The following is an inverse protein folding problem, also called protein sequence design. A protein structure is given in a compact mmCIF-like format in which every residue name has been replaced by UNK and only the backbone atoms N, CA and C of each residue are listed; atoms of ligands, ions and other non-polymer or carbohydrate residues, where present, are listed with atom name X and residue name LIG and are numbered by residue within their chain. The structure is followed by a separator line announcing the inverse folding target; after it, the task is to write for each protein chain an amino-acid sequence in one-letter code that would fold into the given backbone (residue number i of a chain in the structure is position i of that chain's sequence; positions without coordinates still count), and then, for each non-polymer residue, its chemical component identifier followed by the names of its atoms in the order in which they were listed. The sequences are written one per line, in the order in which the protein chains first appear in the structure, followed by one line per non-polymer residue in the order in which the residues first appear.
data_IF_489723778360
#
_entry.id   IF_489723778360
#
_cell.length_a   1.000
_cell.length_b   1.000
_cell.length_c   1.000
_cell.angle_alpha   90.00
_cell.angle_beta   90.00
_cell.angle_gamma   90.00
#
_symmetry.space_group_name_H-M   'P 1'
#
loop_
_entity.id
_entity.type
_entity.pdbx_description
1 polymer ?
#
# COMPACT_ATOMS: atom_id res chain seq x y z
N UNK A 1 2.21 17.71 19.95
CA UNK A 1 2.29 19.26 19.17
C UNK A 1 3.05 19.50 17.93
N UNK A 2 4.25 19.20 18.44
CA UNK A 2 5.42 20.26 17.15
C UNK A 2 5.07 18.86 15.95
N UNK A 3 4.73 17.14 15.87
CA UNK A 3 4.21 16.72 14.55
C UNK A 3 3.39 17.19 14.09
N UNK A 4 2.24 17.91 14.16
CA UNK A 4 1.33 18.35 13.70
C UNK A 4 1.91 19.91 12.85
N UNK A 5 3.00 20.57 13.24
CA UNK A 5 3.32 22.01 12.46
C UNK A 5 3.86 21.98 10.92
N UNK A 6 4.71 20.80 10.78
CA UNK A 6 5.73 20.45 9.67
C UNK A 6 5.27 21.05 8.52
N UNK A 7 3.87 20.11 8.25
CA UNK A 7 3.42 20.52 6.76
C UNK A 7 2.82 21.83 6.82
N UNK A 8 2.15 22.44 7.74
CA UNK A 8 1.63 23.67 7.73
C UNK A 8 2.81 24.87 7.68
N UNK A 9 4.36 24.77 8.25
CA UNK A 9 5.10 25.72 7.91
C UNK A 9 5.25 25.70 6.33
N UNK A 10 5.61 24.53 5.22
CA UNK A 10 5.90 24.48 4.36
C UNK A 10 4.48 24.84 3.88
N UNK A 11 3.36 24.71 3.83
CA UNK A 11 2.17 25.24 3.02
C UNK A 11 2.50 26.92 3.29
N UNK A 12 2.65 27.45 4.43
CA UNK A 12 2.29 28.52 5.06
C UNK A 12 3.58 29.41 3.93
N UNK A 13 4.81 29.12 4.07
CA UNK A 13 6.12 29.45 3.53
C UNK A 13 5.60 29.92 2.16
N UNK A 14 5.28 28.54 1.33
CA UNK A 14 4.54 28.45 -0.36
C UNK A 14 3.74 29.95 -0.44
N UNK A 15 3.01 29.97 0.62
CA UNK A 15 1.52 31.00 0.75
C UNK A 15 1.83 31.90 0.66
N UNK A 16 2.99 32.33 1.79
CA UNK A 16 3.38 33.56 2.04
C UNK A 16 4.65 34.08 0.69
N UNK A 17 5.68 33.03 0.08
CA UNK A 17 6.31 33.24 -0.79
C UNK A 17 5.80 33.77 -1.82
N UNK A 18 4.47 33.29 -2.33
CA UNK A 18 3.11 33.44 -3.34
C UNK A 18 2.76 34.99 -3.30
N UNK A 19 2.06 35.31 -2.00
CA UNK A 19 1.84 36.49 -1.74
C UNK A 19 2.96 37.91 -2.24
N UNK A 20 3.92 37.60 -1.44
CA UNK A 20 5.33 38.53 -1.96
C UNK A 20 5.44 38.73 -3.18
N UNK A 21 6.00 37.47 -3.91
CA UNK A 21 6.21 37.84 -5.53
C UNK A 21 5.26 38.06 -6.43
N UNK A 22 3.85 37.87 -6.03
CA UNK A 22 2.52 37.87 -7.07
C UNK A 22 1.85 39.08 -6.66
N UNK A 23 1.58 39.01 -5.15
CA UNK A 23 0.05 39.89 -5.05
C UNK A 23 0.20 41.68 -5.77
N UNK A 24 1.45 42.39 -5.61
CA UNK A 24 1.90 43.41 -5.90
C UNK A 24 1.47 43.55 -7.88
N UNK A 25 1.99 42.52 -8.10
CA UNK A 25 1.87 42.66 -10.07
C UNK A 25 0.54 42.81 -10.36
N UNK A 26 0.05 41.02 -9.46
CA UNK A 26 -1.31 41.06 -10.30
C UNK A 26 -2.36 41.42 -9.35
N UNK A 27 -2.30 42.60 -8.82
CA UNK A 27 -3.37 43.29 -8.14
C UNK A 27 -3.48 45.06 -8.26
N UNK A 28 -1.86 45.28 -7.84
CA UNK A 28 -1.76 46.84 -8.19
C UNK A 28 -1.51 47.34 -9.42
N UNK A 29 -0.79 46.59 -10.47
CA UNK A 29 -0.35 46.90 -11.58
C UNK A 29 -1.92 46.72 -12.98
N UNK A 30 -1.83 47.17 -14.00
CA UNK A 30 -2.37 47.12 -14.88
C UNK A 30 -2.62 45.81 -15.58
N UNK A 31 -3.63 45.01 -15.58
CA UNK A 31 -3.80 43.75 -16.23
C UNK A 31 -2.92 43.34 -17.53
N UNK A 32 -1.96 42.96 -17.43
CA UNK A 32 -1.16 42.26 -19.11
C UNK A 32 -1.13 41.05 -18.76
N UNK A 33 -1.00 40.55 -20.66
CA UNK A 33 -0.05 38.79 -20.39
C UNK A 33 0.93 38.65 -20.34
N UNK A 34 1.69 39.23 -19.01
CA UNK A 34 2.76 38.96 -18.66
C UNK A 34 2.93 37.70 -17.78
N UNK A 35 4.21 36.73 -17.77
CA UNK A 35 4.60 35.62 -16.62
C UNK A 35 4.06 35.96 -15.39
N UNK A 36 3.32 36.68 -14.86
CA UNK A 36 3.03 37.03 -13.35
C UNK A 36 1.98 36.94 -13.67
N UNK A 37 0.80 37.62 -14.31
CA UNK A 37 -0.76 37.71 -14.36
C UNK A 37 -1.23 36.31 -14.66
N UNK A 38 -0.15 35.86 -16.31
CA UNK A 38 -0.25 34.17 -16.87
C UNK A 38 -0.23 32.99 -15.33
N UNK A 39 0.90 33.33 -14.44
CA UNK A 39 0.99 32.36 -13.52
C UNK A 39 -0.14 32.39 -12.44
N UNK A 40 -0.86 33.50 -12.41
CA UNK A 40 -1.11 33.69 -11.33
C UNK A 40 -3.15 33.19 -11.79
N UNK A 41 -3.55 33.60 -13.28
CA UNK A 41 -4.51 32.86 -13.57
C UNK A 41 -4.59 31.27 -14.18
N UNK A 42 -3.18 30.52 -13.98
CA UNK A 42 -2.66 29.28 -14.01
C UNK A 42 -3.25 28.88 -12.77
N UNK A 43 -2.15 29.20 -11.91
CA UNK A 43 -2.63 28.72 -10.66
C UNK A 43 -3.93 28.77 -9.62
N UNK A 44 -4.62 29.81 -10.12
CA UNK A 44 -5.89 29.52 -9.93
C UNK A 44 -7.05 28.83 -10.27
N UNK A 45 -7.06 28.71 -11.47
CA UNK A 45 -7.68 27.55 -12.35
C UNK A 45 -7.10 26.65 -12.20
N UNK A 46 -6.02 26.12 -11.83
CA UNK A 46 -5.56 25.01 -11.19
C UNK A 46 -6.28 24.19 -9.77
N UNK A 47 -5.94 25.80 -8.52
CA UNK A 47 -6.68 25.71 -7.43
C UNK A 47 -7.74 24.68 -7.48
N UNK A 48 -8.43 25.81 -8.79
CA UNK A 48 -9.92 25.78 -8.20
C UNK A 48 -10.87 24.35 -9.22
N UNK A 49 -9.72 23.73 -9.75
CA UNK A 49 -10.39 22.62 -10.43
C UNK A 49 -10.32 21.23 -9.61
N UNK A 50 -8.99 21.39 -8.65
CA UNK A 50 -8.86 20.78 -7.67
C UNK A 50 -9.41 20.52 -6.94
N UNK A 51 -9.73 21.62 -6.71
CA UNK A 51 -11.19 21.98 -5.46
C UNK A 51 -12.61 21.07 -6.09
N UNK A 52 -12.87 21.65 -7.02
CA UNK A 52 -14.11 20.77 -7.99
C UNK A 52 -14.45 19.54 -7.58
N UNK A 53 -12.91 18.77 -7.96
CA UNK A 53 -12.38 17.50 -8.06
C UNK A 53 -12.52 16.90 -6.88
N UNK A 54 -12.07 17.64 -5.61
CA UNK A 54 -12.24 17.14 -4.30
C UNK A 54 -13.87 17.28 -3.40
N UNK A 55 -14.03 18.14 -3.94
CA UNK A 55 -15.74 18.15 -3.87
C UNK A 55 -16.74 17.10 -4.62
N UNK A 56 -16.22 16.98 -5.84
CA UNK A 56 -16.52 15.63 -6.69
C UNK A 56 -16.47 14.21 -5.75
N UNK A 57 -15.44 14.19 -5.40
CA UNK A 57 -14.77 13.15 -4.63
C UNK A 57 -15.79 12.84 -3.12
N UNK A 58 -15.69 14.33 -2.08
CA UNK A 58 -16.25 14.24 -1.36
C UNK A 58 -18.18 14.03 -1.12
N UNK A 59 -18.53 14.24 -2.44
CA UNK A 59 -19.62 14.00 -2.45
C UNK A 59 -20.50 11.96 -2.70
N UNK A 60 -19.20 11.41 -2.60
CA UNK A 60 -19.30 9.86 -3.22
C UNK A 60 -19.16 9.40 -1.80
N UNK A 61 -18.09 9.81 -0.68
CA UNK A 61 -17.62 9.42 0.73
C UNK A 61 -18.76 8.15 1.23
N UNK A 62 -20.09 9.50 1.35
CA UNK A 62 -20.79 8.71 2.11
C UNK A 62 -21.73 7.67 1.61
N UNK A 63 -21.66 7.41 0.19
CA UNK A 63 -21.67 6.31 -0.14
C UNK A 63 -21.05 4.71 0.57
N UNK A 64 -20.15 5.01 0.45
CA UNK A 64 -19.20 3.85 1.46
C UNK A 64 -19.55 3.50 3.42
N UNK A 65 -20.93 4.10 3.34
CA UNK A 65 -21.69 4.05 4.79
C UNK A 65 -22.01 2.28 5.11
N UNK A 66 -21.74 1.36 5.73
CA UNK A 66 -22.29 0.00 5.74
C UNK A 66 -23.59 0.24 6.02
N UNK A 67 -24.38 0.65 6.63
CA UNK A 67 -26.01 1.24 6.66
C UNK A 67 -26.35 1.26 5.16
N UNK A 68 -25.63 1.42 4.27
CA UNK A 68 -26.77 1.58 2.92
C UNK A 68 -26.72 -0.32 2.38
N UNK A 69 -26.20 -1.20 3.01
CA UNK A 69 -26.40 -2.48 2.37
C UNK A 69 -26.42 -3.24 3.28
N UNK A 70 -27.36 -3.66 3.39
CA UNK A 70 -28.65 -5.02 4.73
C UNK A 70 -27.84 -6.08 4.43
N UNK A 71 -27.45 -6.58 5.22
CA UNK A 71 -26.99 -7.65 4.99
C UNK A 71 -27.29 -9.19 4.33
N UNK A 72 -28.87 -9.04 3.74
CA UNK A 72 -29.52 -9.97 3.46
C UNK A 72 -29.67 -9.81 2.23
N UNK A 73 -29.10 -8.97 1.64
CA UNK A 73 -29.44 -8.04 0.11
C UNK A 73 -27.98 -8.79 -0.58
N UNK A 74 -26.75 -8.94 0.28
CA UNK A 74 -25.22 -9.06 0.17
C UNK A 74 -25.12 -10.88 -0.66
N UNK A 75 -24.74 -10.78 -1.83
CA UNK A 75 -25.20 -12.22 -3.01
C UNK A 75 -24.07 -13.07 -1.79
N UNK A 76 -22.68 -12.48 -2.08
CA UNK A 76 -21.48 -13.42 -1.58
C UNK A 76 -21.98 -14.06 -0.04
N UNK A 77 -22.77 -13.42 0.73
CA UNK A 77 -22.89 -13.82 2.19
C UNK A 77 -24.56 -14.53 2.24
N UNK A 78 -24.86 -14.93 1.50
CA UNK A 78 -26.04 -16.12 1.14
C UNK A 78 -25.79 -17.29 1.89
N UNK A 79 -24.55 -17.69 1.67
CA UNK A 79 -24.07 -18.64 2.59
C UNK A 79 -22.80 -18.39 3.35
N UNK A 80 -22.72 -17.58 4.31
CA UNK A 80 -21.74 -17.16 5.23
C UNK A 80 -22.32 -17.04 6.55
N UNK A 81 -22.33 -18.59 7.22
CA UNK A 81 -22.74 -18.61 8.88
C UNK A 81 -21.63 -17.40 9.43
N UNK A 82 -22.35 -16.16 9.85
CA UNK A 82 -22.13 -15.15 10.38
C UNK A 82 -22.05 -15.57 12.35
N UNK A 83 -20.82 -16.41 12.54
CA UNK A 83 -21.30 -16.40 14.04
C UNK A 83 -21.35 -15.55 15.23
N UNK A 84 -21.00 -14.07 14.43
CA UNK A 84 -20.76 -12.92 15.79
C UNK A 84 -21.90 -11.24 15.28
N UNK A 85 -22.43 -11.87 14.09
CA UNK A 85 -23.15 -10.90 13.71
C UNK A 85 -22.45 -9.93 12.78
N UNK A 86 -20.83 -9.62 12.63
CA UNK A 86 -20.38 -8.67 12.25
C UNK A 86 -20.67 -8.38 10.49
N UNK A 87 -20.86 -7.40 10.07
CA UNK A 87 -21.06 -6.62 8.93
C UNK A 87 -20.01 -7.76 7.65
N UNK A 88 -20.49 -8.12 6.91
CA UNK A 88 -20.00 -8.24 5.87
C UNK A 88 -18.57 -8.16 5.07
N UNK A 89 -18.65 -6.64 5.40
CA UNK A 89 -17.77 -5.29 5.16
C UNK A 89 -17.03 -5.15 5.82
N UNK A 90 -17.02 -5.41 7.18
CA UNK A 90 -16.35 -4.91 8.02
C UNK A 90 -14.95 -4.58 7.75
N UNK A 91 -13.95 -5.38 6.88
CA UNK A 91 -12.46 -5.24 6.78
C UNK A 91 -12.67 -4.18 5.68
N UNK A 92 -13.31 -3.80 5.25
CA UNK A 92 -13.33 -2.94 4.23
C UNK A 92 -14.29 -1.15 4.61
N UNK A 93 -14.67 -1.43 5.51
CA UNK A 93 -15.12 -0.18 6.30
C UNK A 93 -14.26 1.31 6.52
N UNK A 94 -14.64 2.11 6.22
CA UNK A 94 -14.11 3.53 5.78
C UNK A 94 -14.79 4.30 7.01
N UNK A 95 -15.29 4.11 7.78
CA UNK A 95 -15.51 5.26 8.70
C UNK A 95 -14.91 7.40 8.45
N UNK A 96 -13.43 6.93 8.35
CA UNK A 96 -13.15 7.90 8.35
C UNK A 96 -13.46 8.82 6.80
N UNK A 97 -14.02 8.01 5.87
CA UNK A 97 -14.14 8.85 4.94
C UNK A 97 -15.90 9.26 5.09
N UNK A 98 -16.55 8.36 5.64
CA UNK A 98 -18.01 8.64 5.96
C UNK A 98 -18.06 9.67 6.73
N UNK A 99 -17.32 9.66 7.92
CA UNK A 99 -17.64 11.02 9.06
C UNK A 99 -16.57 12.09 8.37
N UNK A 100 -15.67 12.29 7.03
CA UNK A 100 -14.93 13.34 7.02
C UNK A 100 -15.31 14.85 6.79
N UNK A 101 -14.75 15.54 7.51
CA UNK A 101 -15.08 16.84 7.80
C UNK A 101 -14.65 17.93 5.82
N UNK A 102 -15.79 18.60 5.23
CA UNK A 102 -15.84 19.09 4.12
C UNK A 102 -14.94 20.04 4.48
N UNK A 103 -14.88 20.55 5.11
CA UNK A 103 -13.94 22.13 5.43
C UNK A 103 -12.06 21.06 5.45
N UNK A 104 -12.47 20.26 6.15
CA UNK A 104 -10.64 19.46 6.51
C UNK A 104 -10.22 19.24 5.29
N UNK A 105 -11.07 18.45 4.64
CA UNK A 105 -10.77 17.99 2.79
C UNK A 105 -10.51 19.22 2.18
N UNK A 106 -11.05 20.41 2.06
CA UNK A 106 -11.30 21.59 1.34
C UNK A 106 -9.67 22.46 1.59
N UNK A 107 -8.91 22.33 2.91
CA UNK A 107 -8.09 22.97 3.88
C UNK A 107 -6.53 22.08 2.94
N UNK A 108 -6.69 20.75 3.17
CA UNK A 108 -5.93 19.42 3.00
C UNK A 108 -5.64 19.96 1.21
N UNK A 109 -6.85 19.52 0.71
CA UNK A 109 -6.73 20.22 -1.02
C UNK A 109 -6.24 21.26 -1.75
N UNK A 110 -6.36 22.37 -1.08
CA UNK A 110 -5.67 23.48 -1.22
C UNK A 110 -3.92 24.01 -0.93
N UNK A 111 -4.00 23.87 0.14
CA UNK A 111 -2.62 24.14 0.79
C UNK A 111 -1.80 23.01 0.55
N UNK A 112 -2.20 21.44 1.22
CA UNK A 112 -1.00 20.19 0.43
C UNK A 112 -1.36 19.47 -0.39
N UNK A 113 -2.34 19.13 -1.42
CA UNK A 113 -1.94 18.42 -2.58
C UNK A 113 -1.41 18.86 -3.64
N UNK A 114 -0.92 20.26 -3.72
CA UNK A 114 -0.78 20.49 -4.96
C UNK A 114 0.56 20.38 -4.64
N UNK A 115 1.69 21.02 -3.61
CA UNK A 115 2.94 20.90 -3.71
C UNK A 115 3.17 19.22 -3.21
N UNK A 116 2.37 18.54 -2.53
CA UNK A 116 2.62 16.94 -2.29
C UNK A 116 2.92 16.11 -3.72
N UNK A 117 1.64 16.28 -4.60
CA UNK A 117 1.55 15.95 -5.25
C UNK A 117 2.68 16.42 -6.55
N UNK A 118 3.02 17.68 -6.55
CA UNK A 118 4.28 18.07 -6.87
C UNK A 118 5.49 17.58 -6.78
N UNK A 119 5.94 17.61 -5.03
CA UNK A 119 6.93 17.02 -4.55
C UNK A 119 7.27 15.30 -5.11
N UNK A 120 6.10 14.47 -5.17
CA UNK A 120 5.84 13.10 -5.69
C UNK A 120 6.23 13.51 -7.30
N UNK A 121 5.76 13.84 -8.02
CA UNK A 121 6.53 14.12 -9.78
C UNK A 121 7.99 14.06 -9.59
N UNK A 122 8.05 15.19 -8.68
CA UNK A 122 9.47 15.42 -8.11
C UNK A 122 10.34 14.09 -8.21
N UNK A 123 10.10 13.21 -7.37
CA UNK A 123 10.61 12.38 -6.77
C UNK A 123 10.91 10.98 -7.97
N UNK A 124 9.53 10.83 -8.93
CA UNK A 124 9.53 9.90 -9.57
C UNK A 124 10.06 10.37 -10.99
N UNK A 125 10.13 11.68 -11.08
CA UNK A 125 11.29 12.16 -12.50
C UNK A 125 12.55 11.99 -11.98
N UNK A 126 13.25 11.90 -10.99
CA UNK A 126 14.29 11.65 -10.01
C UNK A 126 14.88 9.97 -10.29
N UNK A 127 13.52 9.21 -10.01
CA UNK A 127 14.08 7.79 -9.82
C UNK A 127 14.14 7.51 -11.69
N UNK A 128 12.86 7.64 -12.49
CA UNK A 128 13.80 7.53 -13.90
C UNK A 128 14.81 8.22 -14.39
N UNK A 129 15.00 9.64 -13.87
CA UNK A 129 16.53 9.96 -14.54
C UNK A 129 17.89 8.98 -14.18
N UNK A 130 17.46 8.69 -12.64
CA UNK A 130 18.60 7.74 -12.26
C UNK A 130 19.02 6.44 -12.69
N UNK A 131 17.57 5.89 -12.64
CA UNK A 131 17.34 4.39 -13.50
C UNK A 131 18.19 4.50 -14.52
N UNK A 132 17.51 5.31 -16.08
CA UNK A 132 17.76 5.94 -17.26
C UNK A 132 19.60 6.03 -17.31
N UNK A 133 20.13 6.72 -16.17
CA UNK A 133 21.30 7.00 -16.40
C UNK A 133 22.63 5.56 -15.76
N UNK A 134 21.91 4.72 -14.95
CA UNK A 134 22.22 3.64 -14.54
C UNK A 134 22.05 2.48 -15.85
N UNK A 135 21.03 2.26 -16.28
CA UNK A 135 20.93 1.82 -17.29
C UNK A 135 22.23 1.81 -18.55
N UNK A 136 22.96 3.00 -18.78
CA UNK A 136 23.86 2.89 -19.66
C UNK A 136 25.19 2.62 -18.76
N UNK A 137 25.60 1.57 -17.63
CA UNK A 137 26.36 1.29 -16.93
C UNK A 137 25.94 -0.18 -16.63
N UNK A 138 24.56 -0.52 -16.50
CA UNK A 138 24.16 -1.83 -16.80
C UNK A 138 24.86 -2.16 -18.29
N UNK A 139 26.25 -2.83 -18.51
CA UNK A 139 25.72 -3.44 -19.69
C UNK A 139 25.57 -4.69 -19.98
N UNK A 140 25.54 -4.97 -21.17
CA UNK A 140 24.67 -5.93 -21.55
C UNK A 140 24.11 -7.50 -21.12
N UNK A 141 25.24 -7.56 -20.06
CA UNK A 141 25.06 -9.15 -19.67
C UNK A 141 24.28 -9.13 -17.84
N UNK A 142 22.89 -9.36 -18.45
CA UNK A 142 21.67 -9.69 -17.52
C UNK A 142 21.56 -10.21 -16.45
N UNK A 143 22.41 -10.84 -16.11
CA UNK A 143 22.89 -12.00 -15.21
C UNK A 143 23.39 -11.61 -14.28
N UNK A 144 24.65 -10.74 -13.88
CA UNK A 144 25.71 -10.58 -13.05
C UNK A 144 24.77 -9.33 -12.26
N UNK A 145 23.81 -9.55 -11.48
CA UNK A 145 23.04 -8.81 -10.43
C UNK A 145 24.11 -8.46 -9.04
N UNK A 146 25.58 -9.02 -8.89
CA UNK A 146 25.50 -8.57 -7.80
C UNK A 146 26.64 -6.96 -8.25
N UNK A 147 25.84 -6.62 -8.71
CA UNK A 147 26.89 -5.21 -9.35
C UNK A 147 27.00 -4.08 -8.35
N UNK A 148 27.74 -3.36 -8.50
CA UNK A 148 28.16 -2.05 -7.23
C UNK A 148 27.09 -1.28 -7.18
N UNK A 149 26.22 -1.47 -8.91
CA UNK A 149 25.72 -0.49 -9.26
C UNK A 149 23.97 -0.86 -9.00
N UNK A 150 24.07 -1.82 -8.75
CA UNK A 150 22.58 -2.29 -8.05
C UNK A 150 22.62 -2.32 -6.86
N UNK A 151 23.76 -2.15 -5.74
CA UNK A 151 23.80 -1.57 -4.56
C UNK A 151 23.54 -0.38 -4.13
N UNK A 152 24.08 0.42 -4.75
CA UNK A 152 23.73 1.89 -4.80
C UNK A 152 22.75 2.44 -5.25
N UNK A 153 22.36 1.59 -6.08
CA UNK A 153 20.40 2.00 -6.65
C UNK A 153 19.61 2.10 -5.82
N UNK A 154 19.72 1.04 -4.65
CA UNK A 154 19.07 -0.09 -3.92
C UNK A 154 18.80 0.75 -2.33
N UNK A 155 20.60 2.06 -2.15
CA UNK A 155 20.38 2.81 -1.40
C UNK A 155 19.52 4.16 -1.30
N UNK A 156 19.98 4.25 -2.74
CA UNK A 156 19.15 5.52 -3.29
C UNK A 156 17.49 5.28 -3.40
N UNK A 157 17.02 3.74 -3.85
CA UNK A 157 15.73 3.44 -3.62
C UNK A 157 15.10 3.62 -2.30
N UNK A 158 16.02 3.03 -1.45
CA UNK A 158 15.64 3.32 0.18
C UNK A 158 14.57 4.94 0.47
N UNK A 159 15.92 5.91 -0.15
CA UNK A 159 15.70 7.07 0.20
C UNK A 159 14.57 7.65 -0.49
N UNK A 160 14.96 7.36 -1.55
CA UNK A 160 13.04 7.27 -2.27
C UNK A 160 12.27 7.08 -1.80
N UNK A 161 11.85 5.82 -1.70
CA UNK A 161 10.66 5.06 -0.85
C UNK A 161 10.86 6.03 0.56
N UNK A 162 11.85 6.13 1.37
CA UNK A 162 11.31 6.75 2.55
C UNK A 162 11.06 8.49 2.25
N UNK A 163 11.38 8.84 1.58
CA UNK A 163 11.14 10.41 1.42
C UNK A 163 9.64 10.75 0.86
N UNK A 164 9.14 9.68 -0.06
CA UNK A 164 7.65 9.74 -0.36
C UNK A 164 6.88 9.19 0.61
N UNK A 165 7.09 8.43 1.49
CA UNK A 165 6.33 7.85 2.93
C UNK A 165 6.06 8.91 3.73
N UNK A 166 7.15 10.00 3.90
CA UNK A 166 6.84 11.27 4.57
C UNK A 166 6.20 11.81 3.41
N UNK A 167 6.09 12.40 2.08
CA UNK A 167 5.40 13.34 1.14
C UNK A 167 4.07 12.58 1.79
N UNK A 168 3.58 11.15 1.29
CA UNK A 168 2.33 10.88 1.65
C UNK A 168 1.60 11.01 3.67
N UNK A 169 2.58 11.77 4.21
CA UNK A 169 2.18 11.71 5.82
C UNK A 169 1.93 11.14 7.10
N UNK A 170 3.07 9.96 5.96
CA UNK A 170 3.70 8.59 7.11
C UNK A 170 5.05 9.45 7.41
N UNK A 171 5.00 10.13 8.00
CA UNK A 171 6.41 10.63 8.68
C UNK A 171 7.00 10.20 10.05
N UNK A 172 6.17 9.24 10.54
CA UNK A 172 6.78 8.62 12.43
C UNK A 172 6.65 7.03 12.38
N UNK A 173 7.89 6.62 12.11
CA UNK A 173 7.80 5.42 11.31
C UNK A 173 8.54 4.62 12.67
N UNK A 174 7.89 3.47 13.36
CA UNK A 174 8.45 2.91 14.17
C UNK A 174 8.47 1.32 14.46
N UNK A 175 9.68 0.85 14.24
CA UNK A 175 9.90 -0.67 13.64
C UNK A 175 10.41 -1.15 15.18
N UNK A 176 9.40 -2.64 15.96
CA UNK A 176 9.60 -3.12 16.52
C UNK A 176 10.29 -4.52 16.51
N UNK A 177 11.33 -4.79 16.72
CA UNK A 177 12.03 -6.03 16.23
C UNK A 177 11.74 -7.01 17.18
N UNK A 178 10.95 -7.78 17.23
CA UNK A 178 10.82 -8.83 18.09
C UNK A 178 11.15 -10.21 17.37
N UNK A 179 11.72 -10.76 16.19
CA UNK A 179 12.49 -11.81 16.02
C UNK A 179 14.02 -11.24 15.78
N UNK A 180 14.35 -12.48 15.41
CA UNK A 180 15.99 -12.27 15.50
C UNK A 180 16.92 -11.55 14.38
N UNK A 181 18.00 -10.82 14.42
CA UNK A 181 18.71 -10.11 13.49
C UNK A 181 19.21 -10.32 12.18
N UNK A 182 18.98 -12.05 11.97
CA UNK A 182 19.55 -12.72 11.42
C UNK A 182 18.78 -12.19 9.53
N UNK A 183 19.21 -11.65 8.40
CA UNK A 183 18.78 -11.47 7.43
C UNK A 183 19.69 -12.31 6.26
N UNK A 184 19.04 -12.61 5.00
CA UNK A 184 17.70 -11.63 4.75
C UNK A 184 16.64 -12.40 5.18
N UNK A 185 15.66 -12.35 5.23
CA UNK A 185 14.04 -13.45 5.73
C UNK A 185 13.15 -13.47 4.51
N UNK A 186 12.30 -14.87 4.43
CA UNK A 186 10.96 -14.95 4.46
C UNK A 186 10.05 -14.31 5.19
N UNK A 187 9.22 -13.16 4.48
CA UNK A 187 8.10 -12.52 5.47
C UNK A 187 7.20 -12.84 4.68
N UNK A 188 6.09 -12.83 6.23
CA UNK A 188 4.62 -12.54 5.56
C UNK A 188 3.59 -11.74 5.99
N UNK A 189 2.96 -10.49 5.74
CA UNK A 189 2.29 -9.47 6.04
C UNK A 189 1.35 -8.98 5.99
N UNK A 190 0.50 -8.22 6.82
CA UNK A 190 -0.88 -8.11 6.33
C UNK A 190 -0.75 -6.79 4.92
N UNK A 191 -1.72 -6.81 4.75
CA UNK A 191 -1.42 -5.34 3.64
C UNK A 191 -2.87 -4.80 3.73
N UNK A 192 -2.78 -3.03 3.80
CA UNK A 192 -3.36 -2.03 4.16
C UNK A 192 -3.54 -1.17 3.04
N UNK A 193 -2.17 -0.77 2.68
CA UNK A 193 -1.72 0.32 1.50
C UNK A 193 -1.00 0.22 0.47
N UNK A 194 -1.14 0.83 -0.63
CA UNK A 194 -0.30 1.10 -1.76
C UNK A 194 1.18 1.02 -1.39
N UNK A 195 0.95 2.06 -0.06
CA UNK A 195 2.41 2.53 0.77
C UNK A 195 3.39 1.60 1.12
N UNK A 196 2.55 0.58 1.56
CA UNK A 196 3.29 -1.16 2.37
C UNK A 196 4.50 -1.28 1.36
N UNK A 197 4.96 -1.54 0.04
CA UNK A 197 6.31 -2.01 -0.25
C UNK A 197 7.05 -0.73 0.41
N UNK A 198 6.38 0.77 0.12
CA UNK A 198 7.56 1.71 0.22
C UNK A 198 7.92 1.84 1.27
N UNK A 199 7.44 0.91 2.57
CA UNK A 199 8.12 1.22 3.98
C UNK A 199 8.98 0.06 3.80
N UNK A 200 9.02 -1.35 3.29
CA UNK A 200 9.78 -2.58 3.29
C UNK A 200 10.76 -2.14 2.33
N UNK A 201 10.38 -1.57 1.30
CA UNK A 201 11.93 -0.89 0.51
C UNK A 201 12.72 -0.15 0.95
N UNK A 202 12.01 0.57 2.01
CA UNK A 202 12.82 2.04 2.70
C UNK A 202 13.26 1.51 3.90
N UNK A 203 13.34 0.32 4.67
CA UNK A 203 13.93 -0.29 5.36
C UNK A 203 14.93 -1.52 5.18
N UNK A 204 14.58 -2.18 4.17
CA UNK A 204 15.35 -3.36 4.12
C UNK A 204 15.81 -3.67 2.73
N UNK A 205 15.11 -2.79 1.80
CA UNK A 205 15.45 -3.22 -0.15
C UNK A 205 14.48 -4.92 -0.24
N UNK A 206 13.35 -4.55 0.59
CA UNK A 206 13.00 -6.05 0.16
C UNK A 206 12.24 -6.25 -1.36
N UNK A 207 12.49 -7.48 -1.62
CA UNK A 207 11.48 -8.13 -2.84
C UNK A 207 9.98 -8.04 -2.38
N UNK A 208 9.24 -8.30 -3.16
CA UNK A 208 7.71 -8.73 -3.55
C UNK A 208 7.43 -9.76 -4.63
N UNK A 209 6.41 -10.45 -4.81
CA UNK A 209 5.44 -10.96 -5.73
C UNK A 209 4.38 -9.79 -6.32
N UNK A 210 5.14 -9.45 -7.42
CA UNK A 210 4.86 -8.39 -8.48
C UNK A 210 3.59 -8.90 -9.30
N UNK A 211 3.11 -7.95 -9.84
CA UNK A 211 2.03 -8.02 -11.21
C UNK A 211 2.91 -8.17 -12.22
N UNK A 212 3.54 -8.84 -13.38
CA UNK A 212 4.12 -9.18 -14.75
C UNK A 212 4.21 -7.83 -15.42
N UNK A 213 3.08 -6.90 -15.43
CA UNK A 213 3.02 -5.61 -16.00
C UNK A 213 3.84 -4.68 -15.53
N UNK A 214 3.73 -4.72 -13.93
CA UNK A 214 4.78 -3.61 -13.78
C UNK A 214 6.72 -3.95 -14.03
N UNK A 215 6.56 -4.66 -14.39
CA UNK A 215 8.25 -4.75 -15.16
C UNK A 215 8.53 -3.48 -16.52
N UNK A 216 7.33 -3.34 -16.96
CA UNK A 216 7.39 -2.74 -18.52
C UNK A 216 7.09 -0.95 -17.77
N UNK A 217 6.62 -0.89 -16.43
CA UNK A 217 6.37 0.41 -15.89
C UNK A 217 7.04 1.64 -16.16
N UNK A 218 7.05 2.84 -16.23
CA UNK A 218 8.52 3.58 -16.55
C UNK A 218 8.94 4.45 -15.23
N UNK A 219 7.88 4.37 -14.50
CA UNK A 219 8.13 4.99 -13.13
C UNK A 219 9.29 4.05 -12.08
N UNK A 220 8.59 2.24 -12.27
CA UNK A 220 8.46 1.60 -11.05
C UNK A 220 9.32 0.21 -11.83
N UNK A 221 9.38 0.08 -13.31
CA UNK A 221 9.61 -0.91 -13.73
C UNK A 221 11.12 -1.40 -13.37
N UNK A 222 11.85 -0.56 -13.20
CA UNK A 222 13.53 -0.89 -13.14
C UNK A 222 13.82 -1.10 -10.96
N UNK A 223 13.15 -0.32 -10.65
CA UNK A 223 13.07 -0.59 -8.83
C UNK A 223 12.71 -2.11 -9.18
N UNK A 224 11.77 -2.49 -9.60
CA UNK A 224 11.38 -3.76 -9.16
C UNK A 224 12.00 -4.93 -10.02
N UNK A 225 12.74 -4.63 -10.79
CA UNK A 225 13.84 -5.62 -11.74
C UNK A 225 14.85 -5.73 -10.13
N UNK A 226 15.39 -4.24 -9.99
CA UNK A 226 16.54 -4.07 -9.38
C UNK A 226 16.33 -5.03 -7.14
N UNK A 227 15.51 -4.76 -7.61
CA UNK A 227 14.60 -5.74 -6.21
C UNK A 227 14.35 -6.62 -6.10
N UNK A 228 15.15 -7.67 -7.37
CA UNK A 228 14.70 -8.86 -8.16
C UNK A 228 13.50 -9.76 -7.66
N UNK A 229 12.64 -8.49 -7.93
CA UNK A 229 10.82 -8.80 -7.65
C UNK A 229 10.23 -9.90 -8.82
N UNK A 230 9.50 -10.79 -7.89
CA UNK A 230 8.81 -12.46 -8.04
C UNK A 230 7.49 -11.97 -9.45
N UNK A 231 7.59 -12.11 -10.71
CA UNK A 231 6.56 -11.51 -11.17
C UNK A 231 5.73 -12.75 -11.63
N UNK A 232 4.29 -12.85 -11.34
CA UNK A 232 3.35 -13.67 -11.48
C UNK A 232 2.16 -12.94 -12.01
N UNK A 233 1.45 -14.00 -13.04
CA UNK A 233 0.49 -13.56 -13.90
C UNK A 233 -1.11 -14.08 -13.14
N UNK A 234 -1.63 -13.43 -12.77
CA UNK A 234 -2.98 -14.24 -11.48
C UNK A 234 -3.88 -14.85 -12.22
N UNK A 235 -4.44 -14.70 -13.02
CA UNK A 235 -5.67 -14.74 -13.78
C UNK A 235 -6.03 -16.07 -14.81
N UNK A 236 -5.23 -16.56 -14.66
CA UNK A 236 -5.07 -18.61 -15.21
C UNK A 236 -4.89 -19.16 -13.97
N UNK A 237 -5.41 -20.60 -14.42
CA UNK A 237 -5.00 -21.73 -13.51
C UNK A 237 -3.50 -22.39 -13.41
N UNK A 238 -3.12 -22.44 -15.12
CA UNK A 238 -1.39 -22.68 -14.94
C UNK A 238 -0.48 -21.85 -14.39
N UNK A 239 -0.99 -20.46 -14.52
CA UNK A 239 -0.15 -19.47 -14.20
C UNK A 239 0.30 -19.86 -12.62
N UNK A 240 -1.22 -20.09 -11.57
CA UNK A 240 -0.79 -20.32 -10.46
C UNK A 240 -0.18 -21.41 -10.06
N UNK A 241 0.12 -22.40 -10.64
CA UNK A 241 1.39 -23.53 -10.16
C UNK A 241 2.62 -22.60 -10.44
N UNK A 242 2.71 -22.50 -11.78
CA UNK A 242 4.11 -21.60 -12.00
C UNK A 242 4.59 -20.32 -11.19
N UNK A 243 3.37 -19.69 -10.53
CA UNK A 243 3.79 -18.71 -9.49
C UNK A 243 4.26 -19.23 -8.33
N UNK A 244 3.41 -20.60 -7.83
CA UNK A 244 3.87 -21.12 -7.20
C UNK A 244 5.49 -21.85 -6.65
N UNK A 245 5.32 -22.03 -7.84
CA UNK A 245 6.80 -23.23 -7.93
C UNK A 245 7.66 -21.93 -7.85
N UNK A 246 8.14 -20.74 -8.80
CA UNK A 246 9.13 -19.39 -8.35
C UNK A 246 9.13 -18.86 -7.22
N UNK A 247 7.63 -18.72 -6.29
CA UNK A 247 7.82 -18.56 -4.98
C UNK A 247 8.65 -18.77 -4.00
N UNK A 248 8.55 -20.63 -4.12
CA UNK A 248 9.24 -21.56 -3.29
C UNK A 248 10.25 -21.71 -3.74
N UNK A 249 11.18 -21.40 -4.82
CA UNK A 249 12.39 -21.47 -5.12
C UNK A 249 12.77 -20.30 -4.55
N UNK A 250 12.01 -18.93 -4.75
CA UNK A 250 12.64 -17.66 -4.53
C UNK A 250 12.96 -17.97 -3.05
N UNK A 251 11.81 -18.56 -2.06
CA UNK A 251 11.95 -18.48 -0.29
C UNK A 251 13.15 -19.58 -0.34
N UNK A 252 13.67 -20.25 -1.05
CA UNK A 252 14.89 -21.52 -1.03
C UNK A 252 16.23 -21.41 -0.73
N UNK A 253 15.87 -19.98 -1.75
CA UNK A 253 17.13 -19.12 -2.32
C UNK A 253 17.24 -18.11 -1.21
N UNK A 254 16.74 -17.40 -0.57
CA UNK A 254 16.62 -16.39 0.99
C UNK A 254 16.95 -17.43 2.41
N UNK A 255 16.02 -18.45 2.43
CA UNK A 255 16.91 -19.15 3.46
C UNK A 255 18.29 -19.67 3.50
N UNK A 256 18.30 -20.20 2.49
CA UNK A 256 19.90 -20.51 1.88
C UNK A 256 21.16 -19.38 2.02
N UNK A 257 20.74 -18.19 2.23
CA UNK A 257 21.30 -17.32 1.72
C UNK A 257 22.51 -17.14 0.40
N UNK A 258 21.86 -17.53 -0.68
CA UNK A 258 22.36 -17.79 -1.59
C UNK A 258 22.15 -15.90 -2.18
N UNK A 259 23.50 -16.17 -2.87
CA UNK A 259 23.62 -14.97 -3.92
C UNK A 259 23.10 -13.86 -3.64
N UNK A 260 23.10 -13.18 -2.13
CA UNK A 260 22.68 -12.10 -1.60
C UNK A 260 21.45 -11.72 -1.83
N UNK A 261 20.31 -12.38 -2.02
CA UNK A 261 19.20 -12.23 -2.35
C UNK A 261 18.53 -11.26 -1.44
N UNK A 262 17.49 -10.81 -1.54
CA UNK A 262 16.82 -10.01 -0.51
C UNK A 262 15.63 -10.60 0.21
N UNK A 263 15.23 -9.72 1.41
CA UNK A 263 14.04 -10.07 1.72
C UNK A 263 13.05 -10.37 1.10
N UNK A 264 12.04 -11.61 0.99
CA UNK A 264 11.48 -11.56 0.45
C UNK A 264 9.31 -11.68 0.96
N UNK A 265 9.09 -10.46 0.48
CA UNK A 265 7.94 -10.31 1.07
C UNK A 265 6.49 -10.73 0.50
N UNK A 266 6.05 -11.37 0.87
CA UNK A 266 4.52 -11.90 0.78
C UNK A 266 3.15 -11.50 1.33
N UNK A 267 2.57 -10.05 0.65
CA UNK A 267 1.27 -9.95 1.31
C UNK A 267 0.01 -10.98 1.22
N UNK A 268 -0.11 -11.83 2.16
CA UNK A 268 -0.77 -13.17 2.18
C UNK A 268 -2.11 -12.82 2.27
N UNK A 269 -2.62 -12.48 2.75
CA UNK A 269 -4.04 -11.22 2.46
C UNK A 269 -4.82 -11.36 1.15
N UNK A 270 -3.54 -11.60 -0.01
CA UNK A 270 -4.01 -11.35 -0.86
C UNK A 270 -5.01 -9.70 -2.06
N UNK A 271 -5.33 -9.34 -0.84
CA UNK A 271 -6.17 -7.39 -1.01
C UNK A 271 -5.08 -7.04 -0.22
N UNK A 272 -5.73 -5.68 -0.07
CA UNK A 272 -6.05 -4.32 0.99
C UNK A 272 -7.01 -4.54 1.87
N UNK A 273 -6.84 -4.50 2.71
CA UNK A 273 -8.00 -3.80 3.74
C UNK A 273 -7.83 -2.30 4.27
N UNK A 274 -8.84 -2.58 5.43
CA UNK A 274 -8.27 -1.15 6.63
C UNK A 274 -7.73 -1.25 7.59
N UNK A 275 -6.98 -2.23 7.59
CA UNK A 275 -5.77 -2.67 8.14
C UNK A 275 -6.15 -2.52 10.00
N UNK A 276 -7.84 -2.50 10.49
CA UNK A 276 -8.25 -2.88 11.82
C UNK A 276 -7.53 -4.21 11.92
N UNK A 277 -7.79 -5.45 11.52
CA UNK A 277 -7.68 -6.56 11.70
C UNK A 277 -7.18 -7.27 10.68
N UNK A 278 -6.28 -8.37 10.53
CA UNK A 278 -6.06 -9.03 9.68
C UNK A 278 -7.12 -10.35 9.17
N UNK A 279 -7.61 -10.30 8.01
CA UNK A 279 -8.36 -10.84 7.19
C UNK A 279 -7.59 -12.54 6.29
N UNK A 280 -8.53 -13.21 6.17
CA UNK A 280 -8.14 -14.31 5.94
C UNK A 280 -6.57 -14.64 4.72
N UNK A 281 -5.99 -15.22 5.46
CA UNK A 281 -4.69 -15.53 4.57
C UNK A 281 -4.35 -16.92 3.71
N UNK A 282 -3.96 -16.76 2.27
CA UNK A 282 -4.14 -16.86 1.33
C UNK A 282 -2.23 -18.26 1.51
N UNK A 283 -2.68 -19.49 1.41
CA UNK A 283 -1.64 -20.62 1.69
C UNK A 283 -0.17 -20.61 0.70
N UNK A 284 -0.50 -19.71 -0.09
CA UNK A 284 0.68 -19.75 -1.17
C UNK A 284 2.00 -19.23 -0.54
N UNK A 285 1.95 -18.28 0.52
CA UNK A 285 2.88 -18.18 1.19
C UNK A 285 3.64 -19.35 2.02
N UNK A 286 2.84 -20.20 2.18
CA UNK A 286 3.32 -21.25 3.43
C UNK A 286 3.68 -22.64 2.46
N UNK A 287 3.49 -22.94 0.75
CA UNK A 287 3.62 -23.98 0.16
C UNK A 287 5.11 -24.52 0.71
N UNK A 288 6.08 -23.50 0.42
CA UNK A 288 7.71 -24.30 0.71
C UNK A 288 7.84 -25.05 1.73
N UNK A 289 7.19 -24.79 3.05
CA UNK A 289 7.64 -25.49 3.98
C UNK A 289 8.40 -24.89 4.72
N UNK A 290 8.76 -23.27 4.63
CA UNK A 290 10.34 -22.29 5.21
C UNK A 290 10.16 -21.37 5.92
N UNK A 291 11.18 -21.49 7.29
CA UNK A 291 10.75 -20.87 8.36
C UNK A 291 10.11 -19.48 7.61
N UNK A 292 9.33 -18.72 8.37
CA UNK A 292 8.22 -17.28 8.08
C UNK A 292 9.09 -16.54 9.40
N UNK A 293 8.75 -15.19 8.81
CA UNK A 293 8.59 -13.84 10.24
C UNK A 293 7.64 -13.03 9.42
N UNK A 294 6.57 -13.43 10.41
CA UNK A 294 5.31 -12.72 10.14
C UNK A 294 5.37 -11.19 10.07
N UNK A 295 5.00 -9.79 9.83
CA UNK A 295 5.18 -8.52 9.85
C UNK A 295 3.95 -7.77 9.81
N UNK A 296 3.10 -6.85 11.53
CA UNK A 296 2.39 -6.68 10.84
C UNK A 296 2.54 -4.77 10.77
N UNK A 297 1.69 -4.84 9.93
CA UNK A 297 1.53 -2.77 9.66
C UNK A 297 0.31 -2.56 10.65
N UNK A 298 0.56 -1.53 11.68
CA UNK A 298 -0.69 -0.77 12.19
C UNK A 298 -0.04 0.63 11.92
N UNK A 299 -1.54 1.31 11.00
CA UNK A 299 -1.36 2.80 10.53
C UNK A 299 -2.62 3.27 11.83
N UNK A 300 -1.49 4.33 12.44
CA UNK A 300 -2.37 5.25 13.43
C UNK A 300 -2.46 6.90 12.36
N UNK A 301 -3.73 7.03 12.15
CA UNK A 301 -4.21 8.27 11.71
C UNK A 301 -5.18 8.72 12.32
N UNK A 302 -5.29 10.07 12.04
CA UNK A 302 -6.60 11.29 12.75
C UNK A 302 -7.72 11.73 11.68
N UNK A 303 -6.72 11.79 10.52
CA UNK A 303 -7.70 12.41 9.18
C UNK A 303 -8.06 11.72 8.32
N UNK A 304 -7.20 10.83 7.78
CA UNK A 304 -7.70 10.22 6.60
C UNK A 304 -6.22 8.68 6.82
N UNK A 305 -7.63 7.14 6.37
CA UNK A 305 -6.68 5.77 6.57
C UNK A 305 -6.28 5.98 5.45
N UNK A 306 -4.85 5.32 5.28
CA UNK A 306 -4.12 5.91 3.92
C UNK A 306 -4.18 3.86 3.35
N UNK A 307 -5.52 3.47 3.97
CA UNK A 307 -6.08 2.00 3.20
C UNK A 307 -6.56 2.31 1.79
N UNK A 308 -5.84 1.31 0.99
CA UNK A 308 -6.08 0.87 -0.76
C UNK A 308 -7.04 0.38 -0.82
N UNK A 309 -8.40 0.20 -0.65
CA UNK A 309 -9.15 -0.86 -0.04
C UNK A 309 -10.31 -0.58 -0.64
N UNK A 310 -11.30 0.14 -1.28
CA UNK A 310 -12.55 0.63 -1.87
C UNK A 310 -12.05 1.97 -2.62
N UNK A 311 -11.30 2.63 -2.58
CA UNK A 311 -11.28 3.92 -4.00
C UNK A 311 -10.77 3.32 -5.04
N UNK A 312 -11.29 4.15 -5.60
CA UNK A 312 -10.48 4.69 -7.12
C UNK A 312 -9.12 5.41 -6.70
N UNK A 313 -8.06 4.74 -7.35
CA UNK A 313 -6.47 5.01 -7.11
C UNK A 313 -6.52 6.98 -7.51
N UNK A 314 -7.26 7.42 -8.28
CA UNK A 314 -6.90 9.15 -8.39
C UNK A 314 -7.96 9.39 -7.04
N UNK A 315 -8.83 8.98 -6.60
CA UNK A 315 -9.70 9.24 -5.22
C UNK A 315 -8.89 9.30 -3.97
N UNK A 316 -7.76 8.03 -3.89
CA UNK A 316 -7.19 7.70 -2.79
C UNK A 316 -5.76 8.71 -2.82
N UNK A 317 -5.29 9.38 -4.00
CA UNK A 317 -4.15 10.21 -4.55
C UNK A 317 -4.92 11.45 -3.62
N UNK A 318 -6.12 12.36 -4.32
CA UNK A 318 -6.20 13.27 -3.89
C UNK A 318 -6.70 13.56 -2.26
N UNK A 319 -7.05 12.47 -1.60
CA UNK A 319 -7.04 12.82 -0.38
C UNK A 319 -6.07 12.47 0.73
N UNK A 320 -5.09 11.37 0.23
CA UNK A 320 -3.41 10.91 0.71
C UNK A 320 -3.02 12.43 0.33
N UNK A 321 -2.82 13.25 -0.11
CA UNK A 321 -2.71 14.55 -1.10
C UNK A 321 -3.12 15.30 -0.13
N UNK A 322 -4.33 15.02 0.31
CA UNK A 322 -4.92 16.08 1.19
C UNK A 322 -4.53 16.22 2.46
N UNK A 323 -3.71 14.95 2.84
CA UNK A 323 -3.65 14.83 4.46
C UNK A 323 -3.03 15.94 4.52
N UNK A 324 -3.01 16.77 5.67
CA UNK A 324 -2.23 17.73 6.48
C UNK A 324 -1.99 17.00 7.59
N UNK A 325 -2.28 16.31 8.30
CA UNK A 325 -2.11 15.22 9.25
C UNK A 325 -1.17 14.43 9.44
N UNK A 326 -0.02 14.25 10.15
CA UNK A 326 0.95 13.39 10.64
C UNK A 326 0.26 12.13 11.01
N UNK A 327 1.04 10.47 10.09
CA UNK A 327 0.13 9.14 10.40
C UNK A 327 1.26 8.53 10.96
N UNK A 328 1.31 8.01 11.70
CA UNK A 328 2.14 6.99 12.77
C UNK A 328 1.76 5.62 11.80
N UNK A 329 3.48 5.23 11.10
CA UNK A 329 3.22 3.31 11.41
C UNK A 329 4.23 2.87 12.16
N UNK A 330 3.37 1.86 13.16
CA UNK A 330 4.24 0.94 13.75
C UNK A 330 3.99 -0.30 13.17
N UNK A 331 5.17 -0.67 13.25
CA UNK A 331 5.55 -2.52 12.78
C UNK A 331 5.70 -3.42 13.30
N UNK A 332 5.91 -4.48 13.85
CA UNK A 332 5.94 -5.52 14.72
C UNK A 332 6.80 -6.73 13.91
N UNK A 333 7.62 -6.73 13.98
CA UNK A 333 8.46 -7.96 13.52
C UNK A 333 8.75 -9.24 13.97
N UNK A 334 7.29 -10.57 13.98
CA UNK A 334 7.65 -11.13 15.23
C UNK A 334 8.18 -12.55 15.18
N UNK A 335 8.45 -13.15 15.66
CA UNK A 335 9.04 -14.27 16.05
C UNK A 335 9.15 -14.94 14.84
N UNK A 336 9.97 -15.66 14.63
CA UNK A 336 10.18 -16.34 13.41
C UNK A 336 9.16 -17.71 13.60
N UNK A 337 8.52 -18.01 12.47
CA UNK A 337 7.66 -19.17 13.24
C UNK A 337 8.14 -20.62 11.90
N UNK A 338 8.28 -21.48 12.80
CA UNK A 338 8.82 -22.92 11.93
C UNK A 338 7.74 -23.51 11.18
N UNK A 339 7.95 -24.34 9.90
CA UNK A 339 6.99 -25.27 9.70
C UNK A 339 6.94 -26.58 10.94
N UNK A 340 5.90 -27.54 10.87
CA UNK A 340 5.48 -28.34 11.54
C UNK A 340 6.99 -29.13 11.58
N UNK A 341 7.35 -30.08 12.22
CA UNK A 341 8.43 -30.72 12.16
C UNK A 341 8.20 -32.33 11.63
N UNK A 342 8.63 -32.55 10.24
CA UNK A 342 8.72 -33.99 9.95
C UNK A 342 8.53 -35.04 10.51
N UNK A 343 9.60 -34.66 11.75
CA UNK A 343 10.14 -35.43 12.76
C UNK A 343 9.25 -36.02 13.81
N UNK A 344 8.79 -34.99 14.25
CA UNK A 344 7.58 -35.04 15.55
C UNK A 344 6.06 -35.15 14.40
N UNK A 345 6.05 -35.50 13.53
CA UNK A 345 4.73 -35.63 12.85
C UNK A 345 4.87 -36.61 11.77
N UNK A 346 5.23 -37.09 11.84
CA UNK A 346 5.71 -38.29 10.46
C UNK A 346 4.57 -38.83 9.41
N UNK A 347 3.64 -38.67 9.79
CA UNK A 347 2.27 -39.17 9.33
C UNK A 347 1.36 -38.02 8.52
N UNK A 348 1.43 -36.82 9.25
CA UNK A 348 1.44 -35.82 8.50
C UNK A 348 1.55 -35.62 6.35
N UNK A 349 0.55 -35.75 5.94
CA UNK A 349 0.67 -35.67 4.65
C UNK A 349 1.09 -33.66 4.51
N UNK A 350 1.79 -33.69 3.08
CA UNK A 350 2.07 -32.06 3.08
C UNK A 350 0.94 -30.82 2.89
N UNK A 351 -0.09 -30.99 2.21
CA UNK A 351 -1.25 -30.12 2.63
C UNK A 351 -1.77 -30.34 4.23
N UNK A 352 -1.32 -31.24 4.99
CA UNK A 352 -2.14 -30.84 6.06
C UNK A 352 -0.84 -30.21 7.13
N UNK A 353 -0.03 -30.19 6.73
CA UNK A 353 1.35 -29.77 7.27
C UNK A 353 1.46 -28.46 6.55
N UNK A 354 1.25 -27.85 5.50
CA UNK A 354 0.54 -26.72 5.18
C UNK A 354 -0.37 -25.83 5.40
N UNK A 355 -1.50 -26.50 6.11
CA UNK A 355 -2.86 -25.95 6.42
C UNK A 355 -2.51 -25.38 8.06
N UNK A 356 -1.17 -26.76 8.59
CA UNK A 356 -1.34 -26.53 10.05
C UNK A 356 -0.30 -24.97 10.08
N UNK A 357 0.77 -25.38 9.42
CA UNK A 357 1.74 -23.82 10.09
C UNK A 357 0.79 -22.43 9.09
N UNK A 358 0.01 -22.40 8.12
CA UNK A 358 -0.44 -21.80 7.86
C UNK A 358 -1.85 -20.91 8.97
N UNK A 359 -2.29 -21.91 9.37
CA UNK A 359 -3.32 -21.87 10.66
C UNK A 359 -2.59 -20.87 12.28
N UNK A 360 -1.30 -21.60 12.00
CA UNK A 360 -0.49 -20.87 13.40
C UNK A 360 0.10 -19.69 12.99
N UNK A 361 0.65 -19.43 11.93
CA UNK A 361 0.64 -18.17 11.72
C UNK A 361 -0.16 -17.24 11.77
N UNK A 362 -1.42 -17.47 11.32
CA UNK A 362 -2.66 -16.72 11.05
C UNK A 362 -3.21 -16.35 12.40
N UNK A 363 -2.76 -17.48 13.48
CA UNK A 363 -3.28 -16.93 14.86
C UNK A 363 -2.40 -16.21 15.42
N UNK A 364 -1.24 -16.28 15.49
CA UNK A 364 -0.39 -15.54 15.46
C UNK A 364 -0.26 -14.05 15.06
N UNK A 365 -0.42 -14.04 14.40
CA UNK A 365 -0.69 -12.29 13.40
C UNK A 365 -1.90 -11.64 14.55
N UNK A 366 -2.92 -12.84 13.95
CA UNK A 366 -4.26 -12.06 14.30
C UNK A 366 -4.22 -11.59 15.81
N UNK A 367 -3.61 -12.71 16.74
CA UNK A 367 -3.84 -12.13 17.99
C UNK A 367 -2.41 -10.84 18.25
N UNK A 368 -1.54 -10.98 17.62
CA UNK A 368 -0.68 -9.92 17.77
C UNK A 368 -1.31 -8.52 17.27
N UNK A 369 -2.26 -8.64 15.98
CA UNK A 369 -2.56 -7.26 15.49
C UNK A 369 -3.45 -6.66 16.80
N UNK A 370 -4.55 -7.59 17.24
CA UNK A 370 -5.69 -7.19 18.37
C UNK A 370 -4.84 -6.92 19.60
N UNK A 371 -3.49 -7.35 19.79
CA UNK A 371 -2.95 -6.72 20.94
C UNK A 371 -2.33 -5.37 20.32
N UNK A 372 -1.55 -5.40 19.63
CA UNK A 372 -1.21 -4.17 19.15
C UNK A 372 -1.80 -2.68 18.29
N UNK A 373 -2.89 -3.08 17.87
CA UNK A 373 -3.74 -1.80 16.77
C UNK A 373 -4.58 -2.19 18.07
N UNK A 374 -4.74 -0.91 18.70
CA UNK A 374 -6.08 -0.41 18.99
C UNK A 374 -7.34 -0.78 18.61
N UNK A 375 -7.35 -0.43 17.25
CA UNK A 375 -8.57 -0.54 16.21
C UNK A 375 -9.05 -1.77 15.99
N UNK A 376 -8.49 -2.39 16.21
CA UNK A 376 -8.81 -4.10 16.57
C UNK A 376 -10.06 -4.52 17.27
N UNK A 377 -10.87 -5.31 16.30
CA UNK A 377 -12.22 -5.70 17.28
C UNK A 377 -11.80 -6.90 18.67
N UNK A 378 -11.87 -5.82 19.55
CA UNK A 378 -11.51 -6.90 21.25
C UNK A 378 -12.14 -8.40 21.01
N UNK A 379 -13.54 -8.15 20.86
CA UNK A 379 -14.51 -9.29 21.23
C UNK A 379 -14.71 -10.56 20.20
N UNK A 380 -13.50 -10.20 19.06
CA UNK A 380 -13.46 -11.20 18.17
C UNK A 380 -11.80 -11.88 18.26
N UNK A 381 -11.93 -13.27 18.80
CA UNK A 381 -10.69 -13.92 18.97
C UNK A 381 -10.50 -15.39 18.16
N UNK A 382 -10.61 -15.17 16.99
CA UNK A 382 -10.78 -15.98 15.63
C UNK A 382 -10.34 -15.14 14.25
N UNK A 383 -9.77 -15.67 14.11
CA UNK A 383 -9.69 -15.00 12.53
C UNK A 383 -10.43 -15.17 11.17
N UNK A 384 -10.74 -16.46 11.82
CA UNK A 384 -12.06 -17.09 10.50
C UNK A 384 -13.49 -16.34 10.81
N UNK A 385 -13.49 -15.49 12.36
CA UNK A 385 -14.68 -14.45 12.38
C UNK A 385 -14.43 -12.99 11.58
N UNK A 386 -13.46 -12.99 11.56
CA UNK A 386 -13.01 -11.12 10.46
C UNK A 386 -13.36 -11.25 8.97
N UNK A 387 -14.31 -10.98 8.91
CA UNK A 387 -14.92 -11.63 7.52
C UNK A 387 -13.73 -10.78 6.25
N UNK A 388 -13.62 -10.93 4.84
CA UNK A 388 -12.54 -10.20 3.97
C UNK A 388 -11.82 -10.90 3.15
N UNK A 389 -12.23 -10.73 1.78
CA UNK A 389 -11.08 -10.72 0.54
C UNK A 389 -11.39 -10.26 -0.19
N UNK A 390 -10.71 -10.60 -1.61
CA UNK A 390 -10.88 -9.86 -2.79
C UNK A 390 -12.13 -9.70 -3.56
N UNK A 391 -12.71 -11.28 -3.71
CA UNK A 391 -14.37 -10.71 -4.04
C UNK A 391 -15.48 -9.90 -3.09
N UNK A 392 -15.16 -10.10 -1.88
CA UNK A 392 -16.06 -9.17 -0.72
C UNK A 392 -15.49 -8.07 -1.39
N UNK A 393 -14.29 -7.63 -1.37
CA UNK A 393 -13.72 -5.86 -1.66
C UNK A 393 -14.39 -5.46 -2.93
N UNK A 394 -14.22 -6.27 -3.74
CA UNK A 394 -15.11 -6.17 -5.37
C UNK A 394 -15.98 -5.65 -5.63
N UNK A 395 -17.17 -6.64 -4.58
CA UNK A 395 -18.87 -6.86 -4.36
C UNK A 395 -19.09 -5.31 -3.95
N UNK A 396 -18.38 -4.84 -2.83
CA UNK A 396 -18.91 -3.71 -2.33
C UNK A 396 -18.32 -2.86 -2.84
N UNK A 397 -17.06 -2.72 -3.50
CA UNK A 397 -16.52 -1.35 -4.07
C UNK A 397 -17.65 -0.78 -5.03
N UNK A 398 -18.41 -2.45 -5.65
CA UNK A 398 -19.52 -2.46 -7.06
C UNK A 398 -20.62 -2.07 -6.41
N UNK A 399 -21.32 -2.50 -5.43
CA UNK A 399 -22.45 -1.71 -4.84
C UNK A 399 -22.54 -0.54 -4.53
N UNK A 400 -21.26 0.20 -3.86
CA UNK A 400 -21.05 1.43 -3.39
C UNK A 400 -20.88 2.55 -4.64
N UNK A 401 -20.30 1.84 -5.74
CA UNK A 401 -19.77 3.30 -6.77
C UNK A 401 -20.50 2.54 -8.22
N UNK A 402 -21.47 1.58 -8.10
CA UNK A 402 -21.91 0.96 -9.42
C UNK A 402 -20.81 1.62 -10.43
N UNK A 403 -21.56 2.38 -11.56
CA UNK A 403 -20.79 2.47 -13.22
C UNK A 403 -19.26 2.73 -12.67
N UNK A 404 -18.90 3.67 -11.59
CA UNK A 404 -17.75 3.92 -11.31
C UNK A 404 -16.77 2.99 -11.19
N UNK A 405 -17.48 2.12 -10.62
CA UNK A 405 -16.47 1.09 -10.17
C UNK A 405 -16.22 0.07 -11.60
N UNK A 406 -17.49 0.35 -12.21
CA UNK A 406 -17.15 -0.88 -13.21
C UNK A 406 -16.46 -0.54 -14.77
N UNK A 407 -16.24 0.95 -14.47
CA UNK A 407 -15.43 1.75 -15.61
C UNK A 407 -13.70 1.36 -15.15
N UNK A 408 -13.49 1.87 -13.89
CA UNK A 408 -12.19 1.41 -13.07
C UNK A 408 -11.83 0.32 -13.15
N UNK A 409 -12.58 -0.67 -13.08
CA UNK A 409 -12.30 -2.30 -12.97
C UNK A 409 -12.39 -2.95 -14.51
N UNK A 410 -12.75 -2.61 -15.39
CA UNK A 410 -12.56 -2.60 -17.20
C UNK A 410 -11.13 -1.98 -17.51
N UNK A 411 -10.78 -0.62 -16.97
CA UNK A 411 -9.34 -0.24 -17.35
C UNK A 411 -8.48 -0.91 -16.48
N UNK A 412 -8.51 -1.40 -15.12
CA UNK A 412 -7.04 -2.11 -14.56
C UNK A 412 -7.27 -3.51 -14.76
N UNK A 413 -7.89 -3.92 -15.61
CA UNK A 413 -7.92 -5.41 -16.46
C UNK A 413 -7.11 -4.95 -17.66
N UNK A 414 -7.95 -4.20 -18.52
CA UNK A 414 -6.77 -3.75 -19.55
C UNK A 414 -5.73 -3.34 -19.30
N UNK A 415 -5.12 -3.20 -18.28
CA UNK A 415 -3.84 -2.82 -17.85
C UNK A 415 -3.18 -3.89 -17.71
N UNK A 416 -4.12 -5.05 -16.55
CA UNK A 416 -3.02 -6.45 -16.49
C UNK A 416 -2.90 -7.10 -17.63
N UNK A 417 -3.83 -7.10 -19.07
CA UNK A 417 -3.88 -7.83 -19.78
C UNK A 417 -2.73 -7.24 -21.30
N UNK A 418 -2.68 -6.44 -21.10
CA UNK A 418 -1.97 -5.62 -22.17
C UNK A 418 -0.28 -5.94 -21.72
N UNK A 419 0.43 -6.99 -22.87
CA UNK A 419 1.92 -7.93 -22.12
C UNK A 419 2.80 -6.86 -22.14
#
# INVERSE_FOLDING_TARGET
MIKKLVYHIVAYIIFALHLKLFIHKVFYTKWTWDMYHIYFFVSTLYVSLLTIYAIAVFCNLKKFDLKNYPVEEIQSCKNYVNKKNLHPYSSFERLDLVNMNFFKLLYGSIFMASWKILAHLVLAGTNILVCFLLSFFMGKNKEDQENTIVRIYLKFLKFICRASLWLFGINDIESHYLCDMDWPKNIVANHVSALDPFYFISEHACSFVAKKSLRKDLIVGLSVIALRCVFVYREKSEDRKIALEIIKERQTMVEQKKNNFPSFVIFSEGTTSNGMQVIEQKKGAFFSLLPITPVLLVYDYDFFNPSYDILPFTWWLILIASNYQSMSLRTYWLPKVYPPDKKKFPNMTEEERINVFHDEVSKIMFQNMKKYNPKAPQDIDDYNDWPGSLRIKMEFFQAALGNIATKYLITEKSRSEKK
#
